data_IF_131798363060
#
_entry.id   IF_131798363060
#
_cell.length_a   1.000
_cell.length_b   1.000
_cell.length_c   1.000
_cell.angle_alpha   90.00
_cell.angle_beta   90.00
_cell.angle_gamma   90.00
#
_symmetry.space_group_name_H-M   'P 1'
#
loop_
_entity.id
_entity.type
_entity.pdbx_description
1 polymer ?
#
# COMPACT_ATOMS: atom_id res chain seq x y z
N UNK A 1 2.42 26.31 -9.20
CA UNK A 1 2.04 25.86 -7.16
C UNK A 1 3.23 24.42 -7.93
N UNK A 2 4.31 24.33 -7.55
CA UNK A 2 5.08 23.06 -7.78
C UNK A 2 4.64 22.20 -6.41
N UNK A 3 4.35 21.04 -6.45
CA UNK A 3 4.01 20.08 -4.93
C UNK A 3 5.44 20.03 -4.97
N UNK A 4 6.46 20.66 -3.85
CA UNK A 4 7.79 20.67 -2.95
C UNK A 4 7.76 18.99 -3.02
N UNK A 5 8.58 18.23 -3.25
CA UNK A 5 9.23 17.04 -2.95
C UNK A 5 9.38 16.72 -1.64
N UNK A 6 9.86 17.96 -0.97
CA UNK A 6 9.63 17.27 0.72
C UNK A 6 8.45 17.73 1.59
N UNK A 7 6.94 18.18 1.26
CA UNK A 7 5.75 17.92 1.77
C UNK A 7 5.76 16.69 1.60
N UNK A 8 5.96 15.83 0.35
CA UNK A 8 5.58 14.64 0.58
C UNK A 8 6.09 13.71 2.02
N UNK A 9 7.30 13.92 2.08
CA UNK A 9 8.26 13.57 3.39
C UNK A 9 7.53 13.57 4.19
N UNK A 10 6.64 14.72 4.58
CA UNK A 10 5.63 14.58 6.09
C UNK A 10 4.60 14.73 5.86
N UNK A 11 4.39 13.95 4.87
CA UNK A 11 2.44 13.68 4.93
C UNK A 11 3.06 12.19 5.72
N UNK A 12 1.50 12.09 6.45
CA UNK A 12 1.22 10.73 7.59
C UNK A 12 0.10 10.09 6.17
N UNK A 13 0.57 8.90 6.04
CA UNK A 13 -0.30 8.09 5.23
C UNK A 13 -2.03 8.01 5.92
N UNK A 14 -1.66 8.09 7.11
CA UNK A 14 -2.56 7.43 8.02
C UNK A 14 -3.89 9.00 7.91
N UNK A 15 -3.39 10.07 7.16
CA UNK A 15 -4.52 11.12 7.11
C UNK A 15 -4.98 11.39 5.47
N UNK A 16 -4.36 10.12 4.96
CA UNK A 16 -4.74 9.97 3.52
C UNK A 16 -6.11 9.55 3.27
N UNK A 17 -7.28 10.02 2.15
CA UNK A 17 -8.12 8.90 1.76
C UNK A 17 -7.88 7.51 1.33
N UNK A 18 -8.61 6.84 1.20
CA UNK A 18 -8.07 5.37 0.25
C UNK A 18 -7.20 5.64 -1.45
N UNK A 19 -8.53 6.28 -1.78
CA UNK A 19 -7.80 6.86 -3.64
C UNK A 19 -6.63 7.79 -3.16
N UNK A 20 -6.62 8.82 -2.33
CA UNK A 20 -5.37 9.33 -2.36
C UNK A 20 -4.05 8.39 -1.71
N UNK A 21 -3.96 7.49 -0.79
CA UNK A 21 -3.07 6.37 -0.84
C UNK A 21 -2.70 5.70 -1.92
N UNK A 22 -3.41 4.93 -2.73
CA UNK A 22 -3.58 5.01 -3.91
C UNK A 22 -2.47 5.24 -5.03
N UNK A 23 -3.56 6.74 -5.35
CA UNK A 23 -2.76 7.56 -6.26
C UNK A 23 -1.13 8.17 -5.92
N UNK A 24 -1.09 8.21 -4.60
CA UNK A 24 0.46 8.18 -4.00
C UNK A 24 1.27 7.19 -4.22
N UNK A 25 0.76 6.35 -3.54
CA UNK A 25 1.89 4.67 -3.84
C UNK A 25 2.00 4.54 -5.77
N UNK A 26 1.04 5.36 -6.23
CA UNK A 26 0.82 4.74 -8.19
C UNK A 26 2.19 6.09 -8.19
N UNK A 27 2.20 7.40 -8.17
CA UNK A 27 3.46 8.32 -8.42
C UNK A 27 4.50 8.13 -7.68
N UNK A 28 4.61 6.85 -6.62
CA UNK A 28 6.21 6.36 -6.23
C UNK A 28 5.98 4.80 -6.94
N UNK A 29 5.72 5.01 -8.13
CA UNK A 29 5.98 2.92 -8.68
C UNK A 29 5.25 2.22 -8.01
N UNK A 30 4.41 2.30 -7.08
CA UNK A 30 3.33 1.14 -6.55
C UNK A 30 2.82 0.57 -6.98
N UNK A 31 2.22 -0.18 -7.69
CA UNK A 31 0.64 -0.78 -8.16
C UNK A 31 0.04 -1.22 -6.95
N UNK A 32 -1.07 -0.30 -5.98
CA UNK A 32 -1.69 -0.89 -5.16
C UNK A 32 -2.85 -2.16 -5.50
N UNK A 33 -3.10 -3.13 -4.62
CA UNK A 33 -4.48 -3.92 -4.84
C UNK A 33 -5.61 -3.19 -4.48
N UNK A 34 -6.81 -3.79 -4.33
CA UNK A 34 -8.31 -3.03 -3.21
C UNK A 34 -7.33 -2.17 -2.28
N UNK A 35 -7.76 -0.84 -1.66
CA UNK A 35 -7.33 -0.41 -0.72
C UNK A 35 -8.56 -0.24 -0.02
N UNK A 36 -8.65 -1.10 1.07
CA UNK A 36 -10.01 -1.36 1.68
C UNK A 36 -9.13 -1.37 2.90
N UNK A 37 -10.56 -1.35 4.17
CA UNK A 37 -9.93 -1.35 5.97
C UNK A 37 -8.70 -2.06 5.84
N UNK A 38 -9.43 -3.42 5.73
CA UNK A 38 -8.27 -4.67 5.90
C UNK A 38 -6.67 -4.67 5.50
N UNK A 39 -6.77 -3.76 3.86
CA UNK A 39 -4.88 -3.04 3.44
C UNK A 39 -4.62 -1.90 3.26
N UNK A 40 -5.62 -1.07 3.96
CA UNK A 40 -5.21 0.05 4.10
C UNK A 40 -3.60 0.21 5.52
N UNK A 41 -4.05 -0.41 6.21
CA UNK A 41 -2.71 -0.35 6.95
C UNK A 41 -1.39 -0.75 5.94
N UNK A 42 -1.69 -1.81 5.76
CA UNK A 42 -0.59 -2.62 4.77
C UNK A 42 0.38 -1.27 4.12
N UNK A 43 -0.55 -0.79 3.39
CA UNK A 43 -0.67 0.52 1.85
C UNK A 43 -0.07 1.59 2.96
N UNK A 44 -0.57 1.90 4.18
CA UNK A 44 -0.12 3.18 4.47
C UNK A 44 1.25 2.94 4.99
N UNK A 45 1.86 2.08 5.16
CA UNK A 45 3.07 1.58 5.97
C UNK A 45 4.16 1.82 4.91
N UNK A 46 4.04 1.18 3.76
CA UNK A 46 4.43 0.88 2.62
C UNK A 46 5.03 2.41 2.16
N UNK A 47 3.45 3.34 2.04
CA UNK A 47 4.37 4.20 1.81
C UNK A 47 5.02 5.28 2.64
N UNK A 48 5.11 5.09 4.11
CA UNK A 48 5.51 5.77 5.14
C UNK A 48 7.43 5.23 4.73
N UNK A 49 7.39 4.22 4.20
CA UNK A 49 8.78 3.66 3.96
C UNK A 49 9.48 4.38 3.08
N UNK A 50 8.37 4.25 1.89
CA UNK A 50 8.64 5.17 0.37
C UNK A 50 9.04 6.63 0.61
N UNK A 51 8.74 7.48 1.53
CA UNK A 51 8.65 8.83 2.53
C UNK A 51 9.74 8.67 3.15
N UNK A 52 10.69 7.93 3.85
CA UNK A 52 12.03 7.94 4.63
C UNK A 52 13.05 7.65 3.63
N UNK A 53 13.92 8.96 3.73
CA UNK A 53 15.31 8.85 3.03
C UNK A 53 16.02 7.34 3.39
N UNK A 54 16.10 6.55 4.27
CA UNK A 54 16.98 5.49 4.81
C UNK A 54 16.42 4.00 3.70
N UNK A 55 16.41 4.31 2.53
CA UNK A 55 16.68 3.24 1.79
C UNK A 55 15.55 2.20 0.89
N UNK A 56 15.63 1.82 -0.14
CA UNK A 56 13.99 0.90 -0.77
C UNK A 56 14.44 -0.14 0.07
N UNK A 57 13.69 -0.31 1.21
CA UNK A 57 13.61 -1.44 1.78
C UNK A 57 12.46 -2.71 0.78
N UNK A 58 13.16 -3.37 0.12
CA UNK A 58 12.61 -4.32 -0.96
C UNK A 58 11.53 -5.03 0.14
N UNK A 59 10.00 -4.76 0.23
CA UNK A 59 8.80 -5.50 0.11
C UNK A 59 8.42 -6.06 -1.13
N UNK A 60 9.15 -6.82 -1.77
CA UNK A 60 8.56 -7.99 -2.59
C UNK A 60 7.31 -8.00 -2.50
N UNK A 61 6.67 -7.57 -3.52
CA UNK A 61 5.34 -8.09 -3.84
C UNK A 61 5.12 -9.71 -4.36
N UNK A 62 6.23 -10.20 -4.42
CA UNK A 62 6.20 -11.69 -3.99
C UNK A 62 6.23 -12.58 -2.93
N UNK A 63 6.42 -11.67 -1.60
CA UNK A 63 6.16 -12.45 -0.65
C UNK A 63 4.46 -12.09 0.24
N UNK A 64 4.02 -10.95 -0.31
CA UNK A 64 2.59 -11.31 0.44
C UNK A 64 1.78 -11.96 -0.27
N UNK A 65 2.11 -12.14 -1.64
CA UNK A 65 1.30 -13.22 -2.32
C UNK A 65 1.48 -14.89 -2.24
N UNK A 66 2.88 -14.94 -1.31
CA UNK A 66 2.85 -16.29 -0.54
C UNK A 66 2.42 -16.19 1.00
N UNK A 67 1.83 -15.62 1.32
CA UNK A 67 1.47 -15.43 2.73
C UNK A 67 -0.13 -16.21 2.64
N UNK A 68 -0.64 -15.77 1.13
CA UNK A 68 -2.41 -16.09 1.45
C UNK A 68 -2.19 -17.33 0.30
N UNK A 69 -1.30 -18.35 -0.46
CA UNK A 69 -1.56 -19.16 -1.17
C UNK A 69 -2.05 -20.89 -0.47
N UNK A 70 -2.68 -20.59 0.83
CA UNK A 70 -3.35 -21.54 1.29
C UNK A 70 -4.78 -21.19 2.54
N UNK A 71 -5.44 -20.61 1.53
CA UNK A 71 -6.99 -20.20 2.25
C UNK A 71 -7.70 -20.62 0.57
N UNK A 72 -7.23 -21.72 0.01
CA UNK A 72 -8.95 -22.33 -0.51
C UNK A 72 -9.56 -22.70 0.64
N UNK A 73 -10.81 -21.52 1.03
CA UNK A 73 -11.89 -22.07 1.74
C UNK A 73 -12.82 -21.83 0.69
N UNK A 74 -13.28 -23.11 -0.45
CA UNK A 74 -14.05 -23.60 -1.00
C UNK A 74 -15.47 -23.56 -0.22
N UNK A 75 -16.13 -22.39 0.08
CA UNK A 75 -17.24 -22.32 0.51
C UNK A 75 -18.65 -22.55 -1.16
N UNK A 76 -18.46 -23.64 -1.30
CA UNK A 76 -19.88 -24.32 -1.85
C UNK A 76 -20.96 -24.16 -1.37
N UNK A 77 -22.09 -23.05 -1.26
CA UNK A 77 -23.44 -23.03 -1.33
C UNK A 77 -24.05 -22.71 -2.45
N UNK A 78 -24.39 -24.15 -3.23
CA UNK A 78 -25.27 -24.39 -3.93
C UNK A 78 -26.60 -25.65 -3.44
N UNK A 79 -27.79 -24.86 -3.26
CA UNK A 79 -29.26 -25.53 -3.39
C UNK A 79 -29.02 -26.74 -2.27
#
# INVERSE_FOLDING_TARGET
>A
YAEDPKEAERLDPSDLTDDALRVTLLKYGVKPGPVVASTRALYERKLRTLLQPSGPEELNEAEIGILYSDSEGEEEEDD
#
